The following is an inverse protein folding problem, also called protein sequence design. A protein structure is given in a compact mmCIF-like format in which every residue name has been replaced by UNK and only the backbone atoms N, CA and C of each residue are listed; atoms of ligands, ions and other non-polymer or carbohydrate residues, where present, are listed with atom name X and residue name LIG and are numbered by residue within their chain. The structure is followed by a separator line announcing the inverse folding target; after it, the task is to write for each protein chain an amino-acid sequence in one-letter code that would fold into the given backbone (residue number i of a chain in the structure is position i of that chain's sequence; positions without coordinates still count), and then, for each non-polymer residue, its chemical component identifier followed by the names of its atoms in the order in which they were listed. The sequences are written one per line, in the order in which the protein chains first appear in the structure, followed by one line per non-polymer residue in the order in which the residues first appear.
data_IF_915978625143
#
_entry.id   IF_915978625143
#
_cell.length_a   1.000
_cell.length_b   1.000
_cell.length_c   1.000
_cell.angle_alpha   90.00
_cell.angle_beta   90.00
_cell.angle_gamma   90.00
#
_symmetry.space_group_name_H-M   'P 1'
#
loop_
_entity.id
_entity.type
_entity.pdbx_description
1 polymer ?
#
# COMPACT_ATOMS: atom_id res chain seq x y z
N UNK A 1 23.92 -18.81 9.88
CA UNK A 1 24.13 -17.01 9.74
C UNK A 1 22.37 -16.62 9.42
N UNK A 2 21.82 -16.01 10.12
CA UNK A 2 20.63 -15.34 9.57
C UNK A 2 21.41 -13.91 8.39
N UNK A 3 20.51 -13.83 7.59
CA UNK A 3 20.53 -12.77 6.29
C UNK A 3 20.15 -11.32 6.90
N UNK A 4 20.75 -10.24 6.65
CA UNK A 4 21.11 -9.12 7.79
C UNK A 4 20.00 -8.04 5.80
N UNK A 5 19.22 -7.74 6.12
CA UNK A 5 18.07 -7.25 4.97
C UNK A 5 19.17 -5.52 5.25
N UNK A 6 19.17 -5.22 4.24
CA UNK A 6 19.48 -4.09 3.98
C UNK A 6 18.93 -2.61 2.49
N UNK A 7 18.61 -3.65 1.80
CA UNK A 7 18.32 -2.88 0.57
C UNK A 7 16.72 -3.38 0.30
N UNK A 8 15.44 -2.45 0.42
CA UNK A 8 14.65 -2.64 0.63
C UNK A 8 13.75 -1.84 -0.73
N UNK A 9 13.43 -2.28 -1.56
CA UNK A 9 12.28 -2.22 -2.73
C UNK A 9 10.93 -2.08 -2.09
N UNK A 10 9.90 -1.08 -2.23
CA UNK A 10 8.63 -0.51 -1.82
C UNK A 10 8.12 -0.50 -3.43
N UNK A 11 6.81 -1.15 -3.46
CA UNK A 11 6.09 -1.22 -4.48
C UNK A 11 4.59 -0.61 -4.55
N UNK A 12 4.34 0.50 -4.25
CA UNK A 12 3.51 1.47 -4.44
C UNK A 12 3.52 3.32 -3.74
N UNK A 13 2.39 3.88 -3.81
CA UNK A 13 2.87 5.34 -3.93
C UNK A 13 1.52 5.67 -2.95
N UNK A 14 1.25 4.96 -1.87
CA UNK A 14 -0.07 4.79 -0.96
C UNK A 14 0.53 5.30 0.29
N UNK A 15 -0.19 5.76 1.62
CA UNK A 15 0.02 5.74 2.27
C UNK A 15 0.87 4.75 3.47
N UNK A 16 0.54 3.63 3.01
CA UNK A 16 1.24 2.35 3.50
C UNK A 16 2.97 2.35 2.84
N UNK A 17 3.27 2.79 1.65
CA UNK A 17 4.45 3.14 1.03
C UNK A 17 5.13 3.99 1.64
N UNK A 18 4.57 4.93 1.58
CA UNK A 18 5.51 6.32 2.51
C UNK A 18 5.86 6.32 4.04
N UNK A 19 4.47 5.85 4.80
CA UNK A 19 4.79 5.32 6.17
C UNK A 19 6.49 4.89 6.41
N UNK A 20 6.13 3.22 5.46
CA UNK A 20 7.36 2.62 5.56
C UNK A 20 8.34 2.92 5.00
N UNK A 21 8.34 4.10 3.79
CA UNK A 21 9.35 4.58 3.80
C UNK A 21 10.15 5.50 4.00
N UNK A 22 9.31 6.81 5.04
CA UNK A 22 9.72 7.27 6.50
C UNK A 22 10.46 6.27 7.01
N UNK A 23 9.73 5.61 7.70
CA UNK A 23 10.40 4.69 8.72
C UNK A 23 11.57 3.92 8.84
N UNK A 24 11.78 3.31 7.38
CA UNK A 24 12.95 2.92 6.85
C UNK A 24 14.20 3.45 7.08
N UNK A 25 13.88 5.07 6.48
CA UNK A 25 14.82 6.15 5.91
C UNK A 25 15.33 6.85 7.49
N UNK A 26 14.33 7.20 7.58
CA UNK A 26 15.10 7.93 9.07
C UNK A 26 15.62 7.10 10.28
N UNK A 27 15.32 5.78 9.52
CA UNK A 27 16.36 4.81 11.15
C UNK A 27 15.31 4.81 12.35
N UNK A 28 14.13 4.66 12.54
CA UNK A 28 13.15 4.53 13.53
C UNK A 28 13.17 3.13 13.70
N UNK A 29 13.77 2.35 12.78
CA UNK A 29 13.31 0.83 12.44
C UNK A 29 14.44 -0.20 13.32
N UNK A 30 15.12 0.88 14.55
CA UNK A 30 15.83 -0.07 15.47
C UNK A 30 14.50 -0.90 16.53
N UNK A 31 15.24 -2.34 16.96
CA UNK A 31 14.20 -3.33 17.64
C UNK A 31 13.67 -2.16 18.37
N UNK A 32 13.91 -1.69 19.55
CA UNK A 32 13.60 -0.68 20.69
C UNK A 32 12.72 0.98 20.18
N UNK A 33 12.95 0.96 18.75
CA UNK A 33 11.77 2.57 18.46
C UNK A 33 12.98 3.50 19.03
N UNK A 34 14.24 3.56 19.62
CA UNK A 34 15.16 4.23 20.01
C UNK A 34 15.83 4.65 19.11
N UNK A 35 16.36 6.35 18.95
CA UNK A 35 16.93 6.53 17.64
C UNK A 35 18.94 6.52 17.92
N UNK A 36 18.94 5.65 19.26
CA UNK A 36 20.53 5.14 19.01
C UNK A 36 20.34 3.89 18.53
N UNK A 37 19.44 3.48 18.71
CA UNK A 37 19.38 1.60 17.97
C UNK A 37 19.01 1.87 16.43
N UNK A 38 18.95 3.36 15.85
CA UNK A 38 18.32 3.51 14.05
C UNK A 38 19.46 3.19 13.27
N UNK A 39 18.90 2.33 12.87
CA UNK A 39 19.66 1.63 11.63
C UNK A 39 18.74 1.63 10.33
N UNK A 40 19.29 3.07 9.43
CA UNK A 40 18.93 3.70 8.62
C UNK A 40 19.19 2.10 7.05
N UNK A 41 18.22 2.09 6.77
CA UNK A 41 18.06 1.25 5.00
C UNK A 41 18.14 1.75 3.99
N UNK A 42 18.58 1.15 2.84
CA UNK A 42 18.82 1.69 1.49
C UNK A 42 17.37 1.47 0.69
N UNK A 43 16.61 2.38 0.88
CA UNK A 43 14.86 2.12 0.06
C UNK A 43 14.39 2.60 -1.30
N UNK A 44 14.40 1.96 -2.01
CA UNK A 44 13.63 2.17 -3.05
C UNK A 44 12.55 2.42 -3.67
N UNK A 45 11.84 3.28 -4.22
CA UNK A 45 10.20 3.24 -4.34
C UNK A 45 9.76 2.94 -5.92
N UNK A 46 9.52 2.20 -6.04
CA UNK A 46 8.78 1.74 -7.19
C UNK A 46 7.20 1.83 -7.96
N UNK A 47 7.04 3.09 -8.39
CA UNK A 47 5.87 3.95 -8.57
C UNK A 47 4.88 4.03 -9.81
N UNK A 48 3.93 3.75 -9.91
CA UNK A 48 3.29 3.91 -10.92
C UNK A 48 2.70 5.71 -11.72
N UNK A 49 2.55 6.43 -10.55
CA UNK A 49 2.33 8.02 -10.98
C UNK A 49 4.15 8.39 -10.85
N UNK A 50 4.01 9.95 -11.88
CA UNK A 50 4.70 10.52 -11.55
C UNK A 50 5.51 11.21 -10.17
N UNK A 51 4.40 10.82 -8.92
CA UNK A 51 4.78 11.63 -8.02
C UNK A 51 3.44 10.80 -6.96
N UNK A 52 3.98 10.26 -5.54
CA UNK A 52 3.54 9.78 -4.47
C UNK A 52 2.58 10.23 -4.23
N UNK A 53 1.23 9.60 -3.53
CA UNK A 53 -0.34 10.22 -3.06
C UNK A 53 -0.74 11.36 -3.82
N UNK A 54 -0.48 11.45 -5.68
CA UNK A 54 -0.71 12.51 -6.36
C UNK A 54 -2.81 12.21 -6.81
N UNK A 55 -3.04 11.27 -6.24
CA UNK A 55 -4.53 10.99 -6.28
C UNK A 55 -5.38 11.57 -5.28
N UNK A 56 -4.82 11.66 -4.46
CA UNK A 56 -5.31 12.19 -2.85
C UNK A 56 -5.05 14.19 -2.84
N UNK A 57 -4.11 14.19 -3.13
CA UNK A 57 -3.35 15.14 -2.72
C UNK A 57 -2.92 16.24 -4.05
N UNK A 58 -3.09 15.94 -5.15
CA UNK A 58 -2.80 16.64 -6.40
C UNK A 58 -0.85 16.58 -6.32
N UNK A 59 -0.75 16.94 -7.98
CA UNK A 59 0.93 17.56 -8.25
C UNK A 59 2.07 17.91 -6.93
N UNK A 60 1.18 19.24 -6.57
CA UNK A 60 1.98 20.32 -5.72
C UNK A 60 2.50 19.38 -4.52
N UNK A 61 1.58 19.30 -3.62
CA UNK A 61 1.61 18.13 -2.49
C UNK A 61 2.51 17.22 -2.52
N UNK A 62 2.27 16.02 -3.32
CA UNK A 62 3.01 14.79 -3.83
C UNK A 62 4.07 15.32 -3.89
N UNK A 63 4.25 15.64 -4.75
CA UNK A 63 6.13 16.37 -5.09
C UNK A 63 6.84 17.09 -3.96
N UNK A 64 5.95 17.71 -2.92
CA UNK A 64 6.92 18.27 -1.39
C UNK A 64 7.16 17.00 -0.65
N UNK A 65 5.57 16.05 -0.90
CA UNK A 65 5.72 14.33 0.00
C UNK A 65 7.53 13.65 -0.43
N UNK A 66 7.83 13.33 -1.32
CA UNK A 66 8.49 12.80 -2.35
C UNK A 66 9.81 13.35 -2.00
N UNK A 67 10.37 14.81 -2.38
CA UNK A 67 11.51 15.25 -1.78
C UNK A 67 11.22 15.06 -0.20
N UNK A 68 10.77 15.60 0.84
CA UNK A 68 11.11 15.05 1.92
C UNK A 68 11.52 13.36 2.51
N UNK A 69 10.89 12.43 1.60
CA UNK A 69 11.43 11.46 1.26
C UNK A 69 12.77 10.93 0.90
N UNK A 70 13.20 11.53 -0.41
CA UNK A 70 13.75 12.01 -0.64
C UNK A 70 15.23 12.28 -0.15
N UNK A 71 14.99 13.32 0.48
CA UNK A 71 15.89 14.28 1.67
C UNK A 71 16.47 13.06 2.45
N UNK A 72 15.79 11.97 2.63
CA UNK A 72 15.80 11.29 4.17
C UNK A 72 16.59 10.41 3.34
N UNK A 73 17.13 9.82 2.43
CA UNK A 73 17.73 8.97 1.40
C UNK A 73 16.84 8.14 0.52
N UNK A 74 15.87 8.02 0.66
CA UNK A 74 14.62 7.36 -0.28
C UNK A 74 14.98 7.38 -2.05
N UNK A 75 14.94 6.68 -3.11
CA UNK A 75 14.93 6.99 -3.59
C UNK A 75 13.93 6.06 -5.03
N UNK A 76 13.45 6.95 -5.70
CA UNK A 76 12.35 6.90 -6.20
C UNK A 76 12.23 6.79 -7.78
N UNK A 77 11.18 5.44 -8.09
CA UNK A 77 11.58 5.41 -9.67
C UNK A 77 9.87 5.39 -10.07
N UNK A 78 9.54 6.88 -10.56
CA UNK A 78 8.17 7.61 -11.23
C UNK A 78 8.35 6.70 -12.22
N UNK A 79 7.09 6.75 -12.70
CA UNK A 79 5.84 6.09 -13.82
C UNK A 79 6.78 4.77 -14.07
N UNK A 80 7.09 3.95 -13.14
CA UNK A 80 8.04 2.31 -13.45
C UNK A 80 6.92 1.30 -12.94
N UNK A 81 7.09 0.45 -14.20
CA UNK A 81 6.74 -1.22 -13.68
C UNK A 81 7.33 -2.00 -13.66
N UNK A 82 7.19 -2.87 -12.30
CA UNK A 82 7.55 -4.20 -12.14
C UNK A 82 7.30 -5.40 -12.95
N UNK A 83 8.37 -6.45 -13.52
CA UNK A 83 7.60 -7.21 -14.33
C UNK A 83 8.03 -8.27 -13.55
N UNK A 84 8.86 -8.29 -12.42
CA UNK A 84 9.05 -9.89 -12.08
C UNK A 84 10.49 -9.71 -10.82
N UNK A 85 10.07 -10.54 -10.11
CA UNK A 85 11.11 -10.26 -8.83
C UNK A 85 12.05 -11.76 -8.89
N UNK A 86 13.22 -11.53 -9.30
CA UNK A 86 13.80 -12.73 -8.92
C UNK A 86 14.93 -12.86 -7.49
N UNK A 87 15.15 -13.80 -7.51
CA UNK A 87 15.99 -14.77 -5.93
C UNK A 87 16.29 -16.22 -6.21
N UNK A 88 17.33 -16.16 -5.31
CA UNK A 88 17.46 -17.58 -5.03
C UNK A 88 17.70 -17.84 -3.72
N UNK A 89 17.33 -19.35 -3.21
CA UNK A 89 17.61 -19.66 -1.83
C UNK A 89 16.43 -19.22 -1.42
N UNK A 90 15.33 -18.74 -1.70
CA UNK A 90 14.34 -18.12 -0.97
C UNK A 90 14.09 -16.77 -0.68
N UNK A 91 15.46 -16.02 -1.05
CA UNK A 91 15.86 -14.26 -1.01
C UNK A 91 15.82 -13.73 -2.37
N UNK A 92 14.75 -13.02 -2.39
CA UNK A 92 14.75 -11.79 -3.63
C UNK A 92 16.11 -11.61 -3.78
N UNK A 93 16.64 -10.66 -5.20
CA UNK A 93 17.65 -10.18 -5.56
C UNK A 93 17.42 -9.31 -6.29
N UNK A 94 16.30 -9.15 -7.10
CA UNK A 94 16.23 -8.43 -7.83
C UNK A 94 14.18 -8.26 -8.38
N UNK A 95 14.38 -6.74 -8.07
CA UNK A 95 13.35 -6.18 -8.69
C UNK A 95 13.33 -5.88 -10.37
N UNK A 96 12.66 -6.48 -11.36
CA UNK A 96 12.70 -6.05 -12.64
C UNK A 96 11.60 -5.03 -12.95
N UNK A 97 12.44 -3.93 -13.80
CA UNK A 97 11.39 -2.98 -14.01
C UNK A 97 11.59 -3.63 -15.66
N UNK A 98 10.04 -3.14 -16.09
CA UNK A 98 9.99 -3.07 -17.50
C UNK A 98 10.64 -2.26 -18.69
N UNK A 99 11.48 -0.98 -18.46
CA UNK A 99 12.31 -0.71 -18.77
C UNK A 99 13.69 -1.30 -18.83
N UNK A 100 13.65 -3.11 -18.56
CA UNK A 100 15.41 -3.58 -18.33
C UNK A 100 16.09 -3.20 -17.24
N UNK A 101 15.45 -2.19 -16.55
CA UNK A 101 16.08 -1.74 -15.30
C UNK A 101 15.90 -2.71 -14.22
N UNK A 102 17.33 -3.46 -13.90
CA UNK A 102 16.99 -4.16 -12.29
C UNK A 102 17.45 -3.81 -11.27
N UNK A 103 16.66 -3.35 -10.07
CA UNK A 103 16.83 -3.06 -8.81
C UNK A 103 17.35 -3.81 -7.68
N UNK A 104 18.39 -3.94 -7.25
CA UNK A 104 18.86 -5.09 -6.08
C UNK A 104 18.24 -5.16 -5.15
N UNK A 105 17.80 -5.91 -4.20
CA UNK A 105 17.29 -6.01 -3.11
C UNK A 105 17.34 -7.02 -2.22
N UNK A 106 17.24 -7.01 -1.13
CA UNK A 106 16.88 -8.29 -0.29
C UNK A 106 15.87 -8.25 0.39
N UNK A 107 14.43 -7.21 0.30
CA UNK A 107 13.38 -7.22 0.80
C UNK A 107 12.43 -6.73 -0.29
N UNK A 108 11.37 -7.33 -0.46
CA UNK A 108 10.34 -6.34 -1.33
C UNK A 108 8.98 -6.52 -0.16
N UNK A 109 8.46 -4.99 -0.51
CA UNK A 109 7.22 -4.76 0.38
C UNK A 109 6.22 -4.30 -0.88
N UNK A 110 5.15 -5.10 -0.55
CA UNK A 110 4.16 -4.29 -1.87
C UNK A 110 3.23 -3.54 -0.78
N UNK A 111 2.64 -2.40 -1.25
CA UNK A 111 1.74 -1.05 -0.94
C UNK A 111 1.39 -1.22 -1.82
N UNK A 112 -0.14 -2.04 -2.75
CA UNK A 112 -0.65 -1.61 -3.28
C UNK A 112 -1.79 -1.56 -3.42
N UNK A 113 -2.16 -1.69 -2.52
CA UNK A 113 -3.74 -1.55 -1.76
C UNK A 113 -3.95 -2.62 -1.42
N UNK A 114 -5.39 -2.87 -1.00
CA UNK A 114 -6.09 -4.08 -0.28
C UNK A 114 -7.30 -4.52 -1.03
N UNK A 115 -7.74 -5.78 -1.13
CA UNK A 115 -9.18 -6.31 -1.45
C UNK A 115 -10.40 -6.78 -0.15
N UNK A 116 -10.98 -6.52 0.21
CA UNK A 116 -12.30 -7.07 1.07
C UNK A 116 -11.97 -8.42 1.09
N UNK A 117 -12.07 -9.07 2.66
CA UNK A 117 -12.23 -10.27 2.71
C UNK A 117 -13.40 -10.58 2.81
N UNK A 118 -14.45 -11.04 2.26
CA UNK A 118 -15.68 -11.72 1.81
C UNK A 118 -15.84 -13.23 1.27
N UNK A 119 -14.77 -13.64 1.54
CA UNK A 119 -14.94 -15.17 0.49
C UNK A 119 -15.72 -16.04 1.77
N UNK A 120 -15.61 -15.70 2.48
CA UNK A 120 -16.50 -17.02 3.99
C UNK A 120 -18.21 -16.50 3.71
N UNK A 121 -18.57 -15.45 3.12
CA UNK A 121 -19.87 -14.56 2.78
C UNK A 121 -20.54 -15.04 1.43
N UNK A 122 -19.77 -15.49 0.47
CA UNK A 122 -20.17 -16.11 -0.85
C UNK A 122 -21.68 -16.88 -0.73
N UNK A 123 -20.96 -17.79 -0.31
CA UNK A 123 -22.83 -18.88 -0.09
C UNK A 123 -23.77 -18.42 0.84
N UNK A 124 -23.35 -17.34 1.56
CA UNK A 124 -24.47 -16.65 2.48
C UNK A 124 -25.83 -15.71 2.05
N UNK A 125 -26.18 -15.72 2.76
CA UNK A 125 -27.78 -14.59 2.52
C UNK A 125 -26.96 -13.19 2.06
N UNK A 126 -26.03 -12.72 3.13
CA UNK A 126 -25.70 -10.95 2.84
C UNK A 126 -25.59 -11.03 1.60
N UNK A 127 -26.26 -9.92 0.91
CA UNK A 127 -25.82 -8.95 -0.23
C UNK A 127 -24.76 -8.47 -0.39
N UNK A 128 -23.56 -8.81 -1.14
CA UNK A 128 -22.20 -8.15 -1.46
C UNK A 128 -22.54 -7.21 -2.77
N UNK A 129 -21.42 -6.28 -2.80
CA UNK A 129 -21.64 -5.52 -3.92
C UNK A 129 -20.86 -6.16 -5.22
N UNK A 130 -20.65 -5.60 -6.72
CA UNK A 130 -19.62 -6.19 -7.22
C UNK A 130 -18.17 -6.32 -6.77
N UNK A 131 -18.09 -4.64 -6.45
CA UNK A 131 -16.66 -5.21 -5.80
C UNK A 131 -16.44 -5.89 -4.38
N UNK A 132 -17.59 -6.83 -3.76
CA UNK A 132 -17.53 -7.28 -2.66
C UNK A 132 -17.43 -6.97 -1.24
N UNK A 133 -17.82 -5.95 -0.85
CA UNK A 133 -18.07 -4.90 0.10
C UNK A 133 -19.53 -5.60 0.12
N UNK A 134 -19.75 -5.56 1.97
CA UNK A 134 -21.30 -5.89 2.79
C UNK A 134 -21.66 -4.58 1.99
N UNK A 135 -22.90 -5.32 1.74
CA UNK A 135 -23.83 -3.86 1.38
C UNK A 135 -24.69 -3.50 2.70
N UNK A 136 -24.62 -2.23 3.36
CA UNK A 136 -25.24 -2.03 4.48
C UNK A 136 -26.14 -0.47 4.17
N UNK A 137 -27.34 -0.46 4.96
CA UNK A 137 -28.02 0.64 5.05
C UNK A 137 -27.58 1.48 6.25
N UNK A 138 -27.84 3.26 5.77
CA UNK A 138 -27.57 4.02 6.88
C UNK A 138 -27.16 3.83 8.27
N UNK A 139 -27.57 3.00 9.37
CA UNK A 139 -27.76 1.89 10.19
C UNK A 139 -26.52 1.25 10.44
N UNK A 140 -25.73 0.74 9.56
CA UNK A 140 -24.80 -0.45 9.02
C UNK A 140 -25.38 -1.74 9.08
N UNK A 141 -26.89 -1.98 8.74
CA UNK A 141 -27.36 -3.24 8.69
C UNK A 141 -27.33 -3.42 7.27
N UNK A 142 -27.16 -4.93 7.31
CA UNK A 142 -26.84 -5.72 6.59
C UNK A 142 -28.53 -6.48 5.76
N UNK A 143 -28.54 -7.11 5.15
CA UNK A 143 -29.62 -7.62 3.72
C UNK A 143 -30.14 -8.58 4.93
N UNK A 144 -29.81 -9.23 6.46
CA UNK A 144 -29.73 -10.19 7.54
C UNK A 144 -30.00 -9.92 8.75
N UNK A 145 -31.39 -9.73 9.20
CA UNK A 145 -32.34 -9.86 10.19
C UNK A 145 -31.05 -9.75 11.23
N UNK A 146 -31.11 -8.25 12.26
CA UNK A 146 -29.91 -8.22 13.37
C UNK A 146 -28.13 -8.74 13.45
N UNK A 147 -28.01 -8.54 11.84
CA UNK A 147 -26.88 -8.52 11.61
C UNK A 147 -26.22 -6.81 10.76
N UNK A 148 -25.24 -6.57 11.22
CA UNK A 148 -24.09 -5.57 11.12
C UNK A 148 -22.94 -5.79 10.45
N UNK A 149 -22.73 -4.63 9.60
CA UNK A 149 -21.67 -4.75 8.75
C UNK A 149 -20.67 -2.97 9.24
N UNK A 150 -19.29 -3.25 9.46
CA UNK A 150 -18.61 -2.19 9.90
C UNK A 150 -17.43 -1.99 9.26
N UNK A 151 -16.74 -1.15 9.10
CA UNK A 151 -15.23 -0.88 8.43
C UNK A 151 -14.89 -0.96 7.69
N UNK A 152 -13.98 -1.62 7.06
CA UNK A 152 -13.66 -1.92 5.02
C UNK A 152 -14.47 -2.45 4.67
N UNK A 153 -14.80 -3.07 5.50
CA UNK A 153 -15.87 -4.67 4.92
C UNK A 153 -16.99 -4.54 4.06
N UNK A 154 -17.68 -3.16 4.81
CA UNK A 154 -19.17 -2.91 4.04
C UNK A 154 -18.78 -1.18 2.78
N UNK A 155 -19.89 -1.34 2.14
CA UNK A 155 -20.28 -0.49 1.14
C UNK A 155 -21.73 0.09 2.13
N UNK A 156 -20.78 1.87 2.46
CA UNK A 156 -21.66 2.82 3.59
C UNK A 156 -22.42 3.53 2.50
N UNK A 157 -23.78 4.47 2.58
CA UNK A 157 -24.24 4.92 1.89
C UNK A 157 -24.04 6.62 2.22
N UNK A 158 -22.73 7.09 1.28
CA UNK A 158 -22.05 8.58 2.14
C UNK A 158 -23.25 9.68 1.38
N UNK A 159 -23.60 10.04 2.27
CA UNK A 159 -24.96 11.23 2.00
C UNK A 159 -24.89 12.46 1.52
N UNK A 160 -23.16 12.13 1.96
CA UNK A 160 -22.50 13.97 1.33
C UNK A 160 -21.98 14.12 0.00
N UNK A 161 -22.58 13.20 -0.73
CA UNK A 161 -22.17 12.99 -2.14
C UNK A 161 -23.57 12.67 -3.01
N UNK A 162 -24.76 12.39 -2.41
CA UNK A 162 -25.61 11.61 -3.49
C UNK A 162 -25.18 10.33 -4.27
N UNK A 163 -24.23 9.64 -3.29
CA UNK A 163 -23.94 8.57 -4.43
C UNK A 163 -24.56 7.26 -3.93
N UNK A 164 -26.16 7.21 -4.24
CA UNK A 164 -27.35 6.22 -3.56
C UNK A 164 -27.72 5.33 -5.05
N UNK A 165 -27.44 5.77 -6.00
CA UNK A 165 -27.74 5.24 -7.01
C UNK A 165 -26.90 4.60 -8.32
N UNK A 166 -26.14 5.15 -8.87
CA UNK A 166 -25.18 4.96 -9.71
C UNK A 166 -23.76 5.25 -9.57
N UNK A 167 -23.06 4.48 -9.43
CA UNK A 167 -21.78 3.89 -9.50
C UNK A 167 -21.70 2.97 -10.18
N UNK A 168 -22.42 2.32 -11.64
CA UNK A 168 -21.96 1.51 -12.49
C UNK A 168 -20.66 1.10 -13.02
#
# INVERSE_FOLDING_TARGET
KSHETKNIVIIGDSFIALEICGWLTTGLAGPNGKPEDAEKKNVSVVMQLKAPMMRIFGERIAGALQKIHENNGAKFYPEAHVTELTGENNIVKFVQLATDESIPCDLVIVAIGSETCTELYKDSPLELTEDQFIKVNDHLETSVDHVLAVGDISKYPLRIFNLDDHVK
#
